data_IF_022811389158
#
_entry.id   IF_022811389158
#
_cell.length_a   1.000
_cell.length_b   1.000
_cell.length_c   1.000
_cell.angle_alpha   90.00
_cell.angle_beta   90.00
_cell.angle_gamma   90.00
#
_symmetry.space_group_name_H-M   'P 1'
#
loop_
_entity.id
_entity.type
_entity.pdbx_description
1 polymer ?
#
# COMPACT_ATOMS: atom_id res chain seq x y z
N UNK A 1 16.38 -6.76 -3.23
CA UNK A 1 17.73 -6.80 -4.44
C UNK A 1 18.43 -5.46 -4.59
N UNK A 2 19.44 -5.04 -3.71
CA UNK A 2 20.29 -3.84 -3.84
C UNK A 2 21.17 -4.26 -5.41
N UNK A 3 21.31 -3.58 -6.81
CA UNK A 3 22.14 -3.82 -7.22
C UNK A 3 23.01 -2.80 -8.08
N UNK A 4 24.24 -2.68 -7.53
CA UNK A 4 24.95 -1.43 -7.73
C UNK A 4 24.93 -1.29 -9.30
N UNK A 5 24.68 -0.81 -10.53
CA UNK A 5 25.33 -0.57 -11.87
C UNK A 5 26.17 0.67 -11.69
N UNK A 6 27.03 0.56 -12.90
CA UNK A 6 28.49 1.36 -12.95
C UNK A 6 28.11 2.50 -13.98
N UNK A 7 27.76 3.63 -13.75
CA UNK A 7 27.33 4.79 -14.88
C UNK A 7 28.94 5.73 -14.82
N UNK A 8 29.27 5.66 -15.76
CA UNK A 8 30.70 6.87 -16.21
C UNK A 8 31.88 5.80 -14.79
N UNK A 9 32.47 6.75 -14.36
CA UNK A 9 33.30 6.81 -13.46
C UNK A 9 32.95 6.18 -12.33
N UNK A 10 31.39 6.57 -11.78
CA UNK A 10 30.92 6.48 -10.46
C UNK A 10 29.82 5.18 -10.43
N UNK A 11 29.63 4.62 -9.41
CA UNK A 11 28.61 4.06 -8.87
C UNK A 11 27.54 4.27 -8.27
N UNK A 12 26.57 4.13 -9.08
CA UNK A 12 25.17 4.53 -8.83
C UNK A 12 24.38 3.77 -8.03
N UNK A 13 24.06 3.37 -6.94
CA UNK A 13 23.03 2.97 -5.95
C UNK A 13 21.84 2.95 -6.63
N UNK A 14 21.21 1.76 -7.48
CA UNK A 14 19.85 1.48 -7.93
C UNK A 14 19.28 0.89 -6.63
N UNK A 15 18.44 1.28 -5.90
CA UNK A 15 17.77 0.72 -4.95
C UNK A 15 16.33 0.45 -5.83
N UNK A 16 16.42 -1.08 -6.23
CA UNK A 16 15.38 -1.69 -7.20
C UNK A 16 14.17 -1.12 -6.27
N UNK A 17 13.00 -0.40 -7.45
CA UNK A 17 11.63 -0.16 -7.08
C UNK A 17 11.26 -0.63 -6.04
N UNK A 18 11.28 -0.54 -5.04
CA UNK A 18 10.68 -1.32 -3.89
C UNK A 18 8.95 -1.31 -4.25
N UNK A 19 8.66 -2.67 -5.04
CA UNK A 19 7.09 -2.75 -4.62
C UNK A 19 6.30 -1.86 -4.58
N UNK A 20 5.79 -0.87 -5.05
CA UNK A 20 4.84 -0.27 -4.70
C UNK A 20 4.24 -1.29 -3.13
N UNK A 21 4.29 -0.95 -2.01
CA UNK A 21 3.47 -1.78 -1.33
C UNK A 21 1.63 -1.53 -1.48
N UNK A 22 1.41 -3.04 -1.02
CA UNK A 22 -0.12 -3.22 -1.97
C UNK A 22 -0.95 -2.83 -0.96
N UNK A 23 -1.59 -1.74 -1.53
CA UNK A 23 -2.96 -1.29 0.05
C UNK A 23 -3.74 -2.35 0.41
N UNK A 24 -4.02 -3.82 -0.07
CA UNK A 24 -4.91 -4.84 0.32
C UNK A 24 -3.97 -5.43 1.85
N UNK A 25 -2.47 -4.91 1.98
CA UNK A 25 -1.75 -5.31 3.08
C UNK A 25 -2.53 -4.13 4.39
N UNK A 26 -2.86 -3.16 3.54
CA UNK A 26 -3.27 -1.90 5.09
C UNK A 26 -4.86 -2.32 5.33
N UNK A 27 -5.42 -3.08 4.16
CA UNK A 27 -6.73 -3.71 4.03
C UNK A 27 -6.95 -4.58 5.00
N UNK A 28 -5.81 -5.79 4.81
CA UNK A 28 -6.17 -7.05 5.93
C UNK A 28 -5.86 -7.02 7.22
N UNK A 29 -5.05 -5.83 7.12
CA UNK A 29 -4.46 -5.44 8.87
C UNK A 29 -5.62 -4.96 9.27
N UNK A 30 -6.28 -3.92 8.42
CA UNK A 30 -7.71 -3.44 9.35
C UNK A 30 -8.64 -4.61 9.92
N UNK A 31 -9.19 -5.80 8.56
CA UNK A 31 -9.85 -7.05 8.98
C UNK A 31 -9.53 -7.75 9.98
N UNK A 32 -8.32 -7.78 10.53
CA UNK A 32 -7.86 -8.29 11.41
C UNK A 32 -7.93 -8.05 12.55
N UNK A 33 -7.91 -7.01 12.88
CA UNK A 33 -8.58 -5.99 13.97
C UNK A 33 -10.27 -6.51 14.17
N UNK A 34 -11.02 -6.86 13.39
CA UNK A 34 -12.08 -7.68 13.88
C UNK A 34 -12.51 -8.99 14.13
N UNK A 35 -11.25 -9.91 14.18
CA UNK A 35 -10.78 -10.95 14.54
C UNK A 35 -10.82 -10.68 16.00
N UNK A 36 -10.92 -12.53 16.69
CA UNK A 36 -10.32 -12.46 17.74
C UNK A 36 -9.89 -14.04 18.13
N UNK A 37 -8.72 -14.72 18.28
CA UNK A 37 -7.58 -13.50 18.36
C UNK A 37 -7.31 -12.59 17.26
N UNK A 38 -6.54 -11.33 16.97
CA UNK A 38 -5.69 -10.69 16.04
C UNK A 38 -4.54 -11.55 14.96
N UNK A 39 -4.42 -11.97 13.98
CA UNK A 39 -3.43 -12.25 13.46
C UNK A 39 -2.05 -10.89 13.93
N UNK A 40 -1.19 -10.97 14.89
CA UNK A 40 -0.27 -10.07 15.16
C UNK A 40 0.77 -9.59 13.91
N UNK A 41 1.03 -10.98 12.92
CA UNK A 41 2.18 -10.94 11.80
C UNK A 41 1.29 -9.85 11.10
N UNK A 42 0.45 -10.14 10.37
CA UNK A 42 -0.67 -8.85 9.69
C UNK A 42 -1.18 -7.39 10.12
N UNK A 43 -0.85 -7.37 11.51
CA UNK A 43 -0.87 -6.33 11.69
C UNK A 43 0.28 -5.33 12.07
N UNK A 44 1.48 -6.35 11.94
CA UNK A 44 2.64 -5.23 11.68
C UNK A 44 3.04 -5.11 10.24
N UNK A 45 2.68 -6.24 9.49
CA UNK A 45 2.37 -5.87 7.93
C UNK A 45 1.66 -4.38 7.55
N UNK A 46 0.83 -4.39 8.27
CA UNK A 46 -0.27 -3.49 7.77
C UNK A 46 0.75 -1.88 9.00
N UNK A 47 1.07 -1.49 9.90
CA UNK A 47 1.88 -0.68 10.35
C UNK A 47 3.25 -0.53 9.34
N UNK A 48 4.21 -1.53 9.26
CA UNK A 48 5.14 -0.79 8.28
C UNK A 48 5.13 -0.95 6.45
N UNK A 49 3.16 -0.86 6.51
CA UNK A 49 3.30 0.16 5.11
C UNK A 49 2.66 1.39 5.34
N UNK A 50 2.44 1.94 6.79
CA UNK A 50 2.06 3.18 6.89
C UNK A 50 3.20 3.71 6.90
N UNK A 51 4.68 3.15 7.13
CA UNK A 51 5.45 3.82 7.75
C UNK A 51 6.52 3.88 6.73
N UNK A 52 6.31 3.46 5.52
CA UNK A 52 6.63 3.19 3.85
C UNK A 52 5.94 3.90 2.70
N UNK A 53 4.51 4.71 3.52
CA UNK A 53 3.56 5.11 2.70
C UNK A 53 3.82 6.71 2.72
N UNK A 54 4.16 7.10 1.95
CA UNK A 54 3.64 8.76 1.91
C UNK A 54 2.23 8.99 2.05
N UNK A 55 1.78 9.55 3.02
CA UNK A 55 0.06 10.14 3.52
C UNK A 55 -0.54 10.44 1.96
N UNK A 56 0.23 11.11 0.70
CA UNK A 56 -0.64 11.87 -0.07
C UNK A 56 -0.65 10.16 -1.00
N UNK A 57 -0.03 9.64 -0.95
CA UNK A 57 -0.16 8.05 -1.59
C UNK A 57 -1.32 7.51 -1.14
N UNK A 58 -1.39 7.31 0.31
CA UNK A 58 -2.25 6.06 0.92
C UNK A 58 -3.83 6.69 0.77
N UNK A 59 -4.18 8.41 0.42
CA UNK A 59 -5.05 8.97 0.11
C UNK A 59 -5.28 8.79 -0.75
N UNK A 60 -4.55 8.70 -2.35
CA UNK A 60 -4.50 8.49 -3.48
C UNK A 60 -5.58 7.07 -3.28
N UNK A 61 -4.50 6.05 -2.93
CA UNK A 61 -5.05 4.39 -3.34
C UNK A 61 -6.32 4.20 -2.18
N UNK A 62 -6.72 4.81 -0.97
CA UNK A 62 -7.85 4.83 -0.66
C UNK A 62 -9.00 5.19 -1.41
N UNK A 63 -8.77 6.30 -2.08
CA UNK A 63 -9.72 7.11 -2.71
C UNK A 63 -9.97 6.27 -4.23
N UNK A 64 -9.04 5.44 -4.42
CA UNK A 64 -9.17 4.57 -5.84
C UNK A 64 -9.82 3.25 -5.48
N UNK A 65 -9.81 2.41 -4.16
CA UNK A 65 -10.46 1.49 -3.84
C UNK A 65 -11.69 1.85 -3.69
N UNK A 66 -12.36 2.94 -2.97
CA UNK A 66 -13.60 3.69 -2.78
C UNK A 66 -14.38 3.91 -4.08
N UNK A 67 -13.42 4.22 -5.47
CA UNK A 67 -14.22 4.25 -6.26
C UNK A 67 -14.75 3.29 -7.41
N UNK A 68 -13.49 2.41 -6.81
CA UNK A 68 -13.94 0.48 -7.68
C UNK A 68 -14.61 0.45 -6.73
N UNK A 69 -15.11 0.62 -5.73
CA UNK A 69 -16.30 -0.06 -5.02
C UNK A 69 -17.68 0.27 -5.44
N UNK A 70 -17.75 2.12 -5.74
CA UNK A 70 -18.68 2.48 -5.80
C UNK A 70 -18.66 2.16 -7.96
N UNK A 71 -18.02 2.15 -8.35
CA UNK A 71 -18.08 1.65 -10.03
C UNK A 71 -19.11 0.15 -10.09
N UNK A 72 -18.07 -0.92 -9.07
CA UNK A 72 -18.55 -2.22 -8.99
C UNK A 72 -20.10 -2.13 -8.61
N UNK A 73 -20.39 -0.98 -7.78
CA UNK A 73 -21.96 -1.21 -7.23
C UNK A 73 -22.99 -0.28 -8.26
N UNK A 74 -22.17 0.04 -9.34
CA UNK A 74 -23.23 0.88 -10.13
C UNK A 74 -23.32 2.12 -9.42
N UNK A 75 -22.96 2.74 -8.19
CA UNK A 75 -23.41 3.65 -7.86
C UNK A 75 -21.98 4.94 -7.72
N UNK A 76 -22.38 5.96 -8.58
CA UNK A 76 -21.48 7.14 -8.55
C UNK A 76 -21.28 8.33 -7.21
N UNK A 77 -20.19 8.96 -6.67
CA UNK A 77 -20.53 9.84 -5.90
C UNK A 77 -21.60 11.03 -5.72
N UNK A 78 -22.86 11.04 -6.80
CA UNK A 78 -23.10 11.87 -6.91
C UNK A 78 -25.10 11.25 -6.44
N UNK A 79 -24.76 9.74 -6.16
CA UNK A 79 -25.70 8.64 -5.90
C UNK A 79 -25.71 8.63 -4.32
N UNK A 80 -24.79 9.03 -3.79
CA UNK A 80 -24.26 8.99 -1.46
C UNK A 80 -25.14 10.28 -1.63
#
# INVERSE_FOLDING_TARGET
MVRLEKQGDSFVMITGSGEKPDISVLINAIAELMKSPPDNAKLRKGLLYLDESSAAEVRKDIKAALQKALDKKGLTVTDL
#
